data_IF_158641485284
#
_entry.id   IF_158641485284
#
_cell.length_a   1.000
_cell.length_b   1.000
_cell.length_c   1.000
_cell.angle_alpha   90.00
_cell.angle_beta   90.00
_cell.angle_gamma   90.00
#
_symmetry.space_group_name_H-M   'P 1'
#
loop_
_entity.id
_entity.type
_entity.pdbx_description
1 polymer ?
#
# COMPACT_ATOMS: atom_id res chain seq x y z
N UNK A 1 -26.95 -19.38 -15.54
CA UNK A 1 -27.58 -18.10 -15.86
C UNK A 1 -26.38 -17.15 -16.38
N UNK A 2 -26.54 -16.31 -17.41
CA UNK A 2 -25.92 -15.33 -18.25
C UNK A 2 -25.30 -14.08 -17.31
N UNK A 3 -24.51 -13.49 -16.94
CA UNK A 3 -24.33 -12.77 -16.66
C UNK A 3 -24.18 -11.76 -18.01
N UNK A 4 -25.38 -10.67 -17.38
CA UNK A 4 -25.70 -9.85 -17.82
C UNK A 4 -24.84 -8.49 -17.88
N UNK A 5 -23.73 -8.08 -19.31
CA UNK A 5 -23.28 -6.86 -19.63
C UNK A 5 -23.83 -5.91 -19.68
N UNK A 6 -24.70 -5.13 -18.33
CA UNK A 6 -25.26 -3.83 -18.51
C UNK A 6 -24.04 -2.65 -18.82
N UNK A 7 -24.07 -2.31 -20.11
CA UNK A 7 -23.52 -0.93 -20.74
C UNK A 7 -23.54 0.13 -20.13
N UNK A 8 -22.22 -0.09 -19.45
CA UNK A 8 -21.60 1.62 -18.88
C UNK A 8 -22.02 2.69 -20.23
N UNK A 9 -23.19 3.49 -20.29
CA UNK A 9 -23.49 4.27 -20.70
C UNK A 9 -22.84 5.13 -20.90
N UNK A 10 -22.17 5.51 -22.63
CA UNK A 10 -20.92 6.21 -22.60
C UNK A 10 -21.41 7.90 -22.06
N UNK A 11 -20.95 8.64 -20.72
CA UNK A 11 -20.94 9.82 -20.01
C UNK A 11 -20.16 10.99 -21.54
N UNK A 12 -21.06 11.48 -22.30
CA UNK A 12 -20.69 12.42 -22.94
C UNK A 12 -19.61 13.38 -22.65
N UNK A 13 -18.57 13.16 -23.04
CA UNK A 13 -18.12 14.46 -22.55
C UNK A 13 -18.72 16.17 -22.25
N UNK A 14 -18.19 16.97 -21.56
CA UNK A 14 -19.31 18.20 -21.34
C UNK A 14 -19.01 19.20 -22.57
N UNK A 15 -19.82 19.95 -23.44
CA UNK A 15 -19.19 20.38 -24.79
C UNK A 15 -18.18 21.41 -24.23
N UNK A 16 -17.04 21.46 -25.09
CA UNK A 16 -16.07 22.65 -24.88
C UNK A 16 -16.44 23.54 -24.90
N UNK A 17 -16.38 24.63 -24.11
CA UNK A 17 -17.01 25.91 -24.81
C UNK A 17 -16.26 26.29 -25.84
N UNK A 18 -16.79 26.94 -26.36
CA UNK A 18 -15.35 27.54 -27.79
C UNK A 18 -14.90 28.84 -27.41
N UNK A 19 -15.62 29.50 -25.98
CA UNK A 19 -14.73 30.65 -25.58
C UNK A 19 -13.16 30.38 -25.45
N UNK A 20 -12.78 29.04 -24.85
CA UNK A 20 -11.54 28.71 -24.54
C UNK A 20 -10.26 28.67 -26.22
N UNK A 21 -10.62 28.63 -27.19
CA UNK A 21 -10.07 28.81 -28.39
C UNK A 21 -9.75 30.14 -28.55
N UNK A 22 -10.22 31.44 -28.86
CA UNK A 22 -10.58 32.68 -28.92
C UNK A 22 -9.22 33.48 -28.30
N UNK A 23 -9.01 33.02 -26.75
CA UNK A 23 -7.99 33.79 -25.79
C UNK A 23 -6.48 32.85 -26.40
N UNK A 24 -6.59 31.98 -26.95
CA UNK A 24 -5.49 31.48 -27.46
C UNK A 24 -4.64 32.05 -28.80
N UNK A 25 -5.71 32.96 -29.47
CA UNK A 25 -5.18 34.02 -30.87
C UNK A 25 -4.48 34.93 -30.42
N UNK A 26 -5.53 36.00 -29.67
CA UNK A 26 -5.27 37.21 -28.91
C UNK A 26 -3.92 37.29 -27.68
N UNK A 27 -3.49 35.67 -27.07
CA UNK A 27 -2.14 36.01 -27.01
C UNK A 27 -1.01 36.16 -27.96
N UNK A 28 -1.37 35.79 -29.23
CA UNK A 28 -0.30 35.18 -30.49
C UNK A 28 -0.10 36.34 -30.98
N UNK A 29 -1.01 37.17 -31.38
CA UNK A 29 -1.26 38.52 -31.83
C UNK A 29 -0.42 39.58 -31.15
N UNK A 30 -0.58 39.34 -29.90
CA UNK A 30 -0.03 40.37 -29.00
C UNK A 30 1.52 39.85 -28.44
N UNK A 31 1.69 39.19 -28.50
CA UNK A 31 3.20 38.51 -27.96
C UNK A 31 4.25 39.22 -29.74
N UNK A 32 3.45 38.67 -30.56
CA UNK A 32 3.95 38.83 -32.12
C UNK A 32 3.95 40.70 -32.38
N UNK A 33 2.98 41.09 -31.83
CA UNK A 33 2.51 42.47 -31.94
C UNK A 33 3.82 43.77 -31.09
N UNK A 34 4.02 43.07 -30.29
CA UNK A 34 5.26 43.26 -29.01
C UNK A 34 6.43 43.30 -29.59
N UNK A 35 7.13 42.15 -30.48
CA UNK A 35 8.34 42.00 -31.03
C UNK A 35 8.35 43.45 -32.37
N UNK A 36 7.51 43.58 -32.58
CA UNK A 36 7.55 44.43 -34.21
C UNK A 36 7.82 46.09 -33.82
N UNK A 37 7.63 46.47 -32.83
CA UNK A 37 7.14 47.80 -32.41
C UNK A 37 8.41 48.48 -31.93
N UNK A 38 9.66 49.09 -32.62
CA UNK A 38 10.67 49.60 -32.30
C UNK A 38 11.73 48.84 -31.93
N UNK A 39 12.83 48.59 -32.97
CA UNK A 39 13.90 48.42 -33.08
C UNK A 39 14.55 49.76 -34.23
N UNK A 40 13.93 51.08 -33.77
CA UNK A 40 14.66 51.97 -34.76
C UNK A 40 16.17 52.11 -34.26
N UNK A 41 16.74 51.51 -34.96
CA UNK A 41 18.02 51.93 -35.38
C UNK A 41 18.83 53.44 -35.33
N UNK A 42 19.07 53.56 -34.03
CA UNK A 42 19.97 55.14 -33.56
C UNK A 42 21.12 54.42 -34.17
N UNK A 43 21.64 55.42 -34.70
CA UNK A 43 23.43 55.35 -34.89
C UNK A 43 24.31 54.83 -34.42
N UNK A 44 25.30 53.94 -34.97
CA UNK A 44 26.41 52.87 -34.22
C UNK A 44 26.88 53.87 -33.21
N UNK A 45 26.65 53.64 -32.26
CA UNK A 45 27.81 53.77 -30.86
C UNK A 45 28.21 52.01 -30.72
N UNK A 46 29.31 51.66 -31.06
CA UNK A 46 29.39 50.11 -30.58
C UNK A 46 29.56 50.15 -29.39
N UNK A 47 28.97 48.85 -29.04
CA UNK A 47 28.34 48.59 -27.76
C UNK A 47 30.30 48.25 -27.07
N UNK A 48 30.48 48.61 -26.26
CA UNK A 48 30.87 48.32 -25.59
C UNK A 48 31.75 47.07 -25.06
N UNK A 49 32.90 46.41 -25.17
CA UNK A 49 33.03 44.56 -24.62
C UNK A 49 32.73 44.97 -23.00
N UNK A 50 32.72 46.07 -22.65
CA UNK A 50 32.12 45.93 -20.88
C UNK A 50 30.65 45.89 -20.88
N UNK A 51 29.90 46.52 -21.67
CA UNK A 51 28.39 46.09 -21.69
C UNK A 51 27.88 44.79 -22.29
N UNK A 52 28.41 44.48 -23.17
CA UNK A 52 28.38 43.01 -23.29
C UNK A 52 28.68 42.07 -22.10
N UNK A 53 29.69 42.30 -21.94
CA UNK A 53 30.24 41.46 -20.42
C UNK A 53 29.06 41.27 -19.25
N UNK A 54 28.72 42.96 -19.20
CA UNK A 54 27.62 43.21 -17.83
C UNK A 54 26.29 42.56 -18.43
N UNK A 55 25.79 42.48 -19.42
CA UNK A 55 24.19 41.75 -20.02
C UNK A 55 24.54 40.08 -19.90
N UNK A 56 25.90 39.32 -20.27
CA UNK A 56 25.62 38.14 -20.23
C UNK A 56 26.14 37.49 -18.50
N UNK A 57 26.62 38.46 -17.74
CA UNK A 57 26.78 38.10 -16.45
C UNK A 57 25.48 37.91 -15.79
N UNK A 58 24.72 38.80 -16.00
CA UNK A 58 23.30 39.30 -14.79
C UNK A 58 22.40 38.40 -15.79
N UNK A 59 22.60 37.66 -17.22
CA UNK A 59 21.60 36.95 -17.51
C UNK A 59 21.99 35.27 -17.10
N UNK A 60 23.52 34.71 -17.38
CA UNK A 60 23.86 33.91 -16.76
C UNK A 60 23.51 33.68 -15.33
N UNK A 61 23.41 34.83 -14.14
CA UNK A 61 23.02 34.78 -12.99
C UNK A 61 21.57 34.52 -13.10
N UNK A 62 20.77 35.48 -13.61
CA UNK A 62 18.92 35.03 -13.51
C UNK A 62 18.95 33.45 -14.55
N UNK A 63 19.66 32.90 -15.33
CA UNK A 63 19.25 31.62 -15.66
C UNK A 63 20.05 30.53 -14.84
N UNK A 64 20.91 30.79 -14.02
CA UNK A 64 21.43 30.29 -12.51
C UNK A 64 20.40 29.68 -11.85
N UNK A 65 19.35 31.13 -11.61
CA UNK A 65 18.34 31.00 -10.56
C UNK A 65 17.45 30.66 -10.79
N UNK A 66 16.54 30.59 -12.05
CA UNK A 66 15.53 29.99 -12.69
C UNK A 66 15.78 28.28 -12.80
N UNK A 67 17.27 27.55 -12.91
CA UNK A 67 17.66 26.40 -13.24
C UNK A 67 17.42 25.44 -11.99
N UNK A 68 17.89 26.52 -10.85
CA UNK A 68 18.15 25.67 -9.27
C UNK A 68 16.15 25.90 -8.56
N UNK A 69 15.57 26.91 -9.31
CA UNK A 69 14.00 26.57 -9.27
C UNK A 69 13.15 25.48 -9.78
N UNK A 70 13.37 25.18 -11.37
CA UNK A 70 13.29 24.62 -11.80
C UNK A 70 13.56 22.98 -10.87
N UNK A 71 14.93 22.70 -10.83
CA UNK A 71 15.81 21.59 -9.99
C UNK A 71 14.82 21.32 -8.72
N UNK A 72 14.49 22.38 -7.85
CA UNK A 72 13.55 21.93 -6.47
C UNK A 72 12.24 22.22 -6.89
N UNK A 73 11.36 22.31 -7.63
CA UNK A 73 10.19 21.96 -7.94
C UNK A 73 10.24 20.98 -8.73
N UNK A 74 11.13 19.85 -9.32
CA UNK A 74 11.21 18.74 -10.17
C UNK A 74 11.53 17.82 -8.95
N UNK A 75 11.95 18.20 -8.03
CA UNK A 75 12.64 17.25 -6.56
C UNK A 75 11.22 17.19 -5.45
N UNK A 76 10.66 18.21 -5.40
CA UNK A 76 9.20 18.79 -4.31
C UNK A 76 7.97 17.88 -5.29
N UNK A 77 8.19 17.89 -6.78
CA UNK A 77 6.46 17.15 -7.11
C UNK A 77 7.39 15.47 -7.29
N UNK A 78 8.67 15.03 -7.47
CA UNK A 78 8.72 13.64 -7.83
C UNK A 78 8.45 12.75 -6.02
N UNK A 79 9.00 14.19 -5.21
CA UNK A 79 8.67 14.01 -3.62
C UNK A 79 6.69 13.61 -3.31
N UNK A 80 6.35 14.58 -3.45
CA UNK A 80 4.42 14.62 -3.94
C UNK A 80 4.34 13.13 -4.13
N UNK A 81 4.73 12.85 -5.35
CA UNK A 81 4.08 11.94 -5.98
C UNK A 81 4.15 10.34 -5.33
N UNK A 82 5.67 10.34 -4.88
CA UNK A 82 5.91 8.90 -3.88
C UNK A 82 5.24 9.22 -3.03
N UNK A 83 5.01 10.07 -2.27
CA UNK A 83 4.22 10.35 -0.72
C UNK A 83 2.73 9.45 -1.50
N UNK A 84 2.26 10.31 -1.93
CA UNK A 84 1.00 9.73 -2.78
C UNK A 84 0.96 8.37 -2.54
N UNK A 85 1.83 7.75 -3.86
CA UNK A 85 1.73 5.95 -3.74
C UNK A 85 1.99 5.50 -2.62
N UNK A 86 2.89 5.78 -1.38
CA UNK A 86 3.35 5.48 -0.08
C UNK A 86 2.14 5.19 0.24
N UNK A 87 1.29 6.49 0.75
CA UNK A 87 0.13 6.30 1.52
C UNK A 87 -1.10 5.34 0.62
N UNK A 88 -0.84 5.42 -0.81
CA UNK A 88 -2.27 4.11 -1.10
C UNK A 88 -1.21 3.20 -0.85
N UNK A 89 -0.51 2.31 -1.45
CA UNK A 89 0.28 0.86 -0.69
C UNK A 89 -0.73 1.07 1.15
N UNK A 90 0.10 2.05 1.93
CA UNK A 90 -0.31 1.55 3.26
C UNK A 90 -2.09 1.99 3.25
N UNK A 91 -3.01 2.46 2.81
CA UNK A 91 -4.49 2.22 2.96
C UNK A 91 -4.67 0.69 2.42
N UNK A 92 -4.21 0.20 1.09
CA UNK A 92 -4.32 -0.69 0.58
C UNK A 92 -3.84 -2.46 1.83
N UNK A 93 -2.79 -2.35 2.68
CA UNK A 93 -2.31 -2.64 3.76
C UNK A 93 -3.36 -2.89 4.85
N UNK A 94 -4.00 -1.54 4.96
CA UNK A 94 -4.81 -1.91 6.14
C UNK A 94 -6.25 -2.24 6.05
N UNK A 95 -6.33 -2.24 4.52
CA UNK A 95 -7.51 -2.70 3.92
C UNK A 95 -7.50 -3.96 3.89
N UNK A 96 -6.05 -4.69 3.25
CA UNK A 96 -6.47 -6.28 3.64
C UNK A 96 -6.34 -6.47 5.21
N UNK A 97 -5.11 -6.25 5.49
CA UNK A 97 -5.35 -6.67 7.54
C UNK A 97 -6.29 -6.39 7.94
N UNK A 98 -7.41 -5.47 7.74
CA UNK A 98 -8.64 -4.92 8.74
C UNK A 98 -9.94 -5.91 7.82
N UNK A 99 -9.66 -6.47 6.67
CA UNK A 99 -10.57 -7.40 6.38
C UNK A 99 -10.51 -8.89 7.16
N UNK A 100 -9.03 -9.32 6.90
CA UNK A 100 -8.54 -10.23 7.15
C UNK A 100 -8.70 -10.76 8.81
N UNK A 101 -8.51 -9.76 9.33
CA UNK A 101 -9.26 -9.74 11.02
C UNK A 101 -10.60 -9.48 11.04
N UNK A 102 -11.60 -9.34 10.34
CA UNK A 102 -12.71 -8.92 10.34
C UNK A 102 -13.18 -10.71 10.45
N UNK A 103 -12.31 -11.13 9.58
CA UNK A 103 -13.20 -12.58 8.96
C UNK A 103 -12.42 -13.75 9.99
N UNK A 104 -11.70 -12.79 10.92
CA UNK A 104 -11.26 -13.59 12.64
C UNK A 104 -12.19 -14.12 13.23
N UNK A 105 -12.10 -15.32 13.64
CA UNK A 105 -13.11 -15.68 14.79
C UNK A 105 -12.65 -15.82 16.64
N UNK A 106 -11.35 -16.06 16.53
CA UNK A 106 -10.40 -15.78 18.00
C UNK A 106 -9.08 -15.78 17.46
N UNK A 107 -8.54 -14.71 18.41
CA UNK A 107 -6.83 -14.20 18.43
C UNK A 107 -6.40 -15.81 19.17
N UNK A 108 -5.04 -16.28 18.55
CA UNK A 108 -5.07 -17.71 19.55
C UNK A 108 -3.58 -17.22 20.00
N UNK A 109 -2.38 -16.08 19.35
CA UNK A 109 -1.37 -16.48 20.11
C UNK A 109 -0.83 -14.34 19.68
N UNK A 110 -0.25 -13.66 20.33
CA UNK A 110 0.29 -12.49 19.46
C UNK A 110 1.81 -12.63 20.35
N UNK A 111 2.88 -11.59 19.26
CA UNK A 111 4.26 -11.30 19.88
C UNK A 111 4.44 -9.68 19.65
N UNK A 112 5.81 -9.64 19.48
CA UNK A 112 6.61 -8.81 19.43
C UNK A 112 6.64 -9.37 17.68
N UNK A 113 6.22 -8.58 16.31
CA UNK A 113 6.46 -9.24 14.91
C UNK A 113 5.42 -10.05 14.52
N UNK A 114 4.43 -10.90 15.38
CA UNK A 114 3.03 -11.80 14.76
C UNK A 114 1.98 -11.71 15.45
N UNK A 115 0.85 -12.11 14.92
CA UNK A 115 0.03 -11.75 15.20
C UNK A 115 -0.60 -13.60 14.58
N UNK A 116 -1.36 -14.42 15.39
CA UNK A 116 -1.64 -15.46 14.75
C UNK A 116 -3.43 -15.86 15.58
N UNK A 117 -4.53 -15.99 14.18
CA UNK A 117 -5.68 -16.26 14.35
C UNK A 117 -6.26 -17.17 14.14
N UNK A 118 -7.62 -17.45 13.98
CA UNK A 118 -8.51 -18.29 13.89
C UNK A 118 -9.45 -17.81 12.77
N UNK A 119 -9.24 -18.25 11.43
CA UNK A 119 -10.87 -17.84 10.79
C UNK A 119 -12.23 -18.64 11.05
N UNK A 120 -12.15 -19.63 12.09
CA UNK A 120 -13.01 -20.49 12.08
C UNK A 120 -13.11 -21.52 10.56
N UNK A 121 -14.16 -23.16 11.21
CA UNK A 121 -14.31 -23.91 10.88
C UNK A 121 -14.24 -24.18 9.28
N UNK A 122 -13.37 -24.70 8.75
CA UNK A 122 -13.79 -24.59 6.81
C UNK A 122 -14.73 -26.22 7.17
N UNK A 123 -15.92 -25.92 6.17
CA UNK A 123 -16.94 -27.04 6.17
C UNK A 123 -16.06 -28.23 5.43
N UNK A 124 -14.79 -27.83 4.29
CA UNK A 124 -14.20 -28.90 3.64
C UNK A 124 -13.46 -29.98 4.89
N UNK A 125 -12.77 -29.00 5.64
CA UNK A 125 -12.23 -29.43 6.70
C UNK A 125 -12.58 -30.59 7.68
N UNK A 126 -11.90 -31.64 8.34
CA UNK A 126 -12.82 -32.77 9.45
C UNK A 126 -13.14 -31.78 10.12
N UNK A 127 -14.69 -32.03 10.62
CA UNK A 127 -15.02 -31.53 11.75
C UNK A 127 -14.26 -32.68 13.04
N UNK A 128 -13.70 -31.27 14.07
CA UNK A 128 -12.48 -31.90 14.61
C UNK A 128 -13.59 -32.21 16.28
N UNK A 129 -13.50 -33.31 16.85
CA UNK A 129 -13.97 -33.29 18.10
C UNK A 129 -12.51 -32.81 18.95
N UNK A 130 -13.43 -32.07 19.68
CA UNK A 130 -12.54 -31.81 21.10
C UNK A 130 -11.72 -30.52 21.09
N UNK A 131 -12.59 -29.41 20.24
CA UNK A 131 -11.72 -27.83 20.46
C UNK A 131 -10.69 -27.61 19.29
N UNK A 132 -10.35 -28.59 18.94
CA UNK A 132 -9.03 -29.02 17.84
C UNK A 132 -9.23 -27.57 16.38
N UNK A 133 -8.40 -27.24 15.97
CA UNK A 133 -7.93 -26.63 15.02
C UNK A 133 -7.40 -26.87 13.99
N UNK A 134 -7.85 -26.87 12.98
CA UNK A 134 -6.77 -27.34 12.02
C UNK A 134 -5.97 -26.40 11.36
N UNK A 135 -5.13 -26.84 10.77
CA UNK A 135 -3.46 -25.97 10.35
C UNK A 135 -4.24 -25.07 9.05
N UNK A 136 -5.01 -25.41 8.50
CA UNK A 136 -5.83 -24.71 7.57
C UNK A 136 -6.44 -23.66 7.32
N UNK A 137 -6.98 -23.31 8.99
CA UNK A 137 -8.06 -22.47 9.11
C UNK A 137 -6.97 -21.28 9.97
N UNK A 138 -5.73 -21.58 10.22
CA UNK A 138 -4.71 -20.93 11.02
C UNK A 138 -4.65 -19.83 9.86
N UNK A 139 -4.23 -18.80 10.25
CA UNK A 139 -3.80 -17.54 9.53
C UNK A 139 -2.61 -16.84 10.40
N UNK A 140 -1.52 -16.58 9.79
CA UNK A 140 -0.10 -15.53 10.87
C UNK A 140 0.33 -14.27 9.82
N UNK A 141 -0.06 -13.33 10.59
CA UNK A 141 0.20 -12.31 10.29
C UNK A 141 1.34 -12.27 10.79
N UNK A 142 2.65 -11.81 10.00
CA UNK A 142 4.29 -12.30 10.87
C UNK A 142 4.95 -10.60 9.91
N UNK A 143 5.69 -9.84 10.67
CA UNK A 143 6.45 -9.22 9.36
C UNK A 143 8.27 -10.23 9.67
N UNK A 144 8.81 -10.28 8.48
CA UNK A 144 10.26 -11.12 8.41
C UNK A 144 10.90 -10.23 8.40
N UNK A 145 11.92 -9.80 9.43
CA UNK A 145 12.74 -8.83 9.62
C UNK A 145 14.19 -9.05 9.07
N UNK A 146 14.10 -10.26 8.00
CA UNK A 146 15.36 -10.46 7.00
C UNK A 146 14.79 -10.02 5.95
N UNK A 147 13.54 -9.92 5.36
CA UNK A 147 13.27 -9.25 4.06
C UNK A 147 12.73 -8.09 4.41
N UNK A 148 12.85 -7.64 5.16
CA UNK A 148 11.58 -6.59 6.10
C UNK A 148 10.16 -6.18 5.32
N UNK A 149 9.46 -7.74 5.09
CA UNK A 149 7.96 -7.51 4.75
C UNK A 149 7.01 -7.91 5.79
N UNK A 150 6.06 -7.54 5.96
CA UNK A 150 4.79 -7.87 6.07
C UNK A 150 4.29 -8.95 5.45
N UNK A 151 4.37 -10.14 6.07
CA UNK A 151 3.37 -11.11 5.23
C UNK A 151 2.22 -11.68 6.24
N UNK A 152 1.10 -12.28 5.16
CA UNK A 152 0.25 -13.10 5.79
C UNK A 152 0.72 -14.89 5.39
N UNK A 153 0.76 -15.82 6.25
CA UNK A 153 0.37 -17.27 5.90
C UNK A 153 -0.77 -17.76 6.33
N UNK A 154 -0.89 -18.49 5.26
CA UNK A 154 -2.07 -19.49 5.05
C UNK A 154 -1.78 -20.51 4.57
N UNK A 155 -2.37 -21.87 4.78
CA UNK A 155 -2.90 -22.93 3.95
C UNK A 155 -2.99 -22.58 2.55
N UNK A 156 -2.81 -22.80 1.55
CA UNK A 156 -3.05 -22.82 0.06
C UNK A 156 -3.03 -24.16 -0.54
N UNK A 157 -4.18 -25.04 -0.86
CA UNK A 157 -4.34 -26.21 -1.20
C UNK A 157 -4.46 -26.68 -2.40
N UNK A 158 -3.80 -27.15 -3.40
CA UNK A 158 -3.48 -27.31 -4.91
C UNK A 158 -5.01 -27.75 -5.07
N UNK A 159 -5.50 -27.23 -6.92
CA UNK A 159 -6.45 -27.56 -7.23
C UNK A 159 -6.88 -29.06 -7.57
N UNK A 160 -5.92 -29.79 -7.57
CA UNK A 160 -5.96 -31.33 -7.55
C UNK A 160 -6.64 -32.04 -6.33
N UNK A 161 -6.32 -31.19 -5.15
CA UNK A 161 -6.56 -32.19 -4.15
C UNK A 161 -8.65 -32.36 -3.89
N UNK A 162 -8.70 -33.60 -3.50
CA UNK A 162 -10.28 -34.01 -3.27
C UNK A 162 -10.36 -33.67 -1.77
N UNK A 163 -11.95 -33.11 -1.76
CA UNK A 163 -11.97 -33.27 0.17
C UNK A 163 -11.10 -34.19 0.60
N UNK A 164 -11.29 -35.56 0.45
CA UNK A 164 -10.36 -36.32 1.32
C UNK A 164 -9.50 -36.40 1.11
N UNK A 165 -8.83 -36.03 0.31
CA UNK A 165 -7.08 -35.57 0.53
C UNK A 165 -6.91 -34.34 1.28
N UNK A 166 -7.54 -32.89 1.47
CA UNK A 166 -7.47 -32.21 2.65
C UNK A 166 -7.58 -32.74 3.77
N UNK A 167 -8.72 -33.81 4.26
CA UNK A 167 -9.06 -33.62 5.07
C UNK A 167 -7.76 -34.87 5.39
N UNK A 168 -7.41 -35.90 5.18
CA UNK A 168 -5.87 -36.61 5.33
C UNK A 168 -4.53 -35.71 5.73
N UNK A 169 -4.70 -34.66 4.99
CA UNK A 169 -2.92 -33.97 4.72
C UNK A 169 -3.33 -32.76 5.76
N UNK A 170 -5.02 -32.35 6.38
CA UNK A 170 -5.01 -31.26 7.67
C UNK A 170 -5.35 -31.40 8.57
N UNK A 171 -3.84 -31.19 9.27
CA UNK A 171 -3.45 -31.74 10.46
C UNK A 171 -4.19 -30.91 12.00
N UNK A 172 -5.01 -31.50 12.52
CA UNK A 172 -5.75 -31.19 13.84
C UNK A 172 -4.46 -30.77 14.87
N UNK A 173 -4.83 -29.16 15.33
CA UNK A 173 -3.81 -29.28 16.73
C UNK A 173 -4.90 -28.99 18.01
N UNK A 174 -4.48 -29.52 18.98
CA UNK A 174 -4.91 -28.95 20.49
C UNK A 174 -5.48 -27.48 20.50
N UNK A 175 -6.40 -27.24 21.31
CA UNK A 175 -6.75 -25.81 22.02
C UNK A 175 -5.48 -24.74 22.36
N UNK A 176 -4.89 -25.85 23.66
CA UNK A 176 -3.43 -24.95 24.23
C UNK A 176 -2.32 -25.41 23.82
N UNK A 177 -1.86 -25.79 21.97
CA UNK A 177 -0.98 -25.82 21.37
C UNK A 177 -0.01 -24.67 21.55
N UNK A 178 0.82 -24.67 21.23
CA UNK A 178 1.81 -23.27 21.00
C UNK A 178 1.93 -23.05 19.89
N UNK A 179 0.47 -22.16 19.30
CA UNK A 179 0.54 -21.76 18.20
C UNK A 179 1.44 -21.25 17.24
N UNK A 180 2.41 -20.58 17.75
CA UNK A 180 3.71 -20.20 17.04
C UNK A 180 4.58 -21.11 16.87
N UNK A 181 5.32 -21.91 17.14
CA UNK A 181 5.77 -23.14 17.14
C UNK A 181 4.83 -23.95 15.98
N UNK A 182 3.72 -23.88 16.11
CA UNK A 182 3.13 -24.67 15.17
C UNK A 182 3.27 -24.18 13.42
N UNK A 183 2.85 -22.47 13.66
CA UNK A 183 3.08 -22.00 12.07
C UNK A 183 4.67 -22.10 12.02
N UNK A 184 5.38 -22.10 12.97
CA UNK A 184 6.69 -22.07 12.23
C UNK A 184 7.21 -23.24 11.85
N UNK A 185 6.66 -24.48 12.30
CA UNK A 185 6.95 -25.40 11.65
C UNK A 185 6.21 -25.81 10.31
N UNK A 186 5.21 -25.43 10.02
CA UNK A 186 4.39 -25.06 8.87
C UNK A 186 4.60 -24.83 7.96
N UNK A 187 5.53 -23.49 7.95
CA UNK A 187 6.38 -22.89 6.86
C UNK A 187 7.39 -24.04 6.29
N UNK A 188 7.35 -24.85 6.56
CA UNK A 188 8.42 -26.30 5.86
C UNK A 188 7.48 -26.64 4.82
N UNK A 189 6.09 -26.61 5.19
CA UNK A 189 5.23 -27.12 4.46
C UNK A 189 4.85 -26.35 3.02
N UNK A 190 4.74 -27.11 2.22
CA UNK A 190 4.74 -26.52 0.77
C UNK A 190 3.50 -25.87 0.28
N UNK A 191 2.47 -26.18 1.24
CA UNK A 191 0.92 -25.57 1.12
C UNK A 191 0.85 -24.67 1.72
N UNK A 192 2.25 -24.35 2.91
CA UNK A 192 1.68 -22.84 3.79
C UNK A 192 2.45 -21.86 3.16
N UNK A 193 1.80 -21.42 2.49
CA UNK A 193 2.05 -19.89 1.53
C UNK A 193 2.05 -19.01 2.23
N UNK A 194 2.50 -17.92 1.65
CA UNK A 194 3.09 -16.32 2.13
C UNK A 194 2.45 -15.55 0.88
N UNK A 195 1.31 -14.87 1.33
CA UNK A 195 1.36 -13.26 0.91
C UNK A 195 1.92 -12.17 1.23
N UNK A 196 2.40 -11.03 0.44
CA UNK A 196 3.37 -10.32 0.94
C UNK A 196 2.09 -9.29 0.74
N UNK A 197 1.93 -8.45 2.09
CA UNK A 197 1.03 -7.42 2.32
C UNK A 197 1.70 -5.99 2.21
N UNK A 198 3.11 -6.09 2.53
CA UNK A 198 3.64 -4.61 2.33
C UNK A 198 5.54 -4.75 2.61
N UNK A 199 6.27 -4.31 2.14
CA UNK A 199 7.50 -4.15 2.08
C UNK A 199 8.34 -2.86 2.89
N UNK A 200 9.06 -3.05 3.21
CA UNK A 200 10.23 -2.28 4.01
C UNK A 200 9.18 -2.19 5.08
N UNK A 201 8.89 -3.01 6.30
CA UNK A 201 8.16 -3.07 7.22
C UNK A 201 8.88 -3.87 8.39
N UNK A 202 9.81 -2.80 9.02
CA UNK A 202 10.69 -3.27 9.77
C UNK A 202 10.27 -3.72 11.18
N UNK A 203 9.14 -3.69 12.15
CA UNK A 203 8.42 -4.27 13.14
C UNK A 203 6.87 -3.95 12.85
N UNK A 204 6.35 -5.03 13.91
CA UNK A 204 4.79 -4.79 14.13
C UNK A 204 5.18 -4.83 15.76
N UNK A 205 3.65 -4.19 16.66
CA UNK A 205 3.47 -4.28 17.99
C UNK A 205 2.27 -4.67 17.66
N UNK A 206 2.09 -5.99 18.50
CA UNK A 206 0.64 -5.74 18.59
C UNK A 206 -0.43 -5.64 19.72
N UNK A 207 -1.54 -4.99 19.93
CA UNK A 207 -2.64 -4.28 21.24
C UNK A 207 -4.07 -5.30 21.20
N UNK A 208 -3.80 -5.90 22.44
CA UNK A 208 -5.41 -6.73 21.95
C UNK A 208 -6.38 -5.88 23.19
N UNK A 209 -7.65 -5.81 22.99
CA UNK A 209 -8.49 -4.94 24.14
C UNK A 209 -8.55 -6.06 25.08
N UNK A 210 -8.63 -7.10 24.95
CA UNK A 210 -8.66 -7.98 26.42
C UNK A 210 -7.58 -8.75 26.70
N UNK A 211 -7.05 -8.91 28.10
CA UNK A 211 -5.99 -9.12 28.99
C UNK A 211 -5.89 -11.24 28.08
N UNK A 212 -6.57 -12.17 27.24
CA UNK A 212 -7.18 -12.98 27.03
C UNK A 212 -6.97 -13.18 25.49
N UNK A 213 -6.65 -14.21 24.80
CA UNK A 213 -6.20 -14.23 23.67
C UNK A 213 -8.02 -14.56 23.21
N UNK A 214 -8.78 -15.55 24.14
CA UNK A 214 -9.98 -15.88 23.85
C UNK A 214 -11.35 -14.50 24.04
N UNK A 215 -11.04 -13.88 24.96
CA UNK A 215 -11.99 -12.54 25.19
C UNK A 215 -11.53 -11.48 23.99
N UNK A 216 -10.38 -11.31 23.45
CA UNK A 216 -10.33 -10.67 22.38
C UNK A 216 -11.28 -10.17 21.43
N UNK A 217 -12.33 -9.06 20.98
CA UNK A 217 -12.82 -8.48 20.46
C UNK A 217 -11.71 -7.50 19.23
N UNK A 218 -11.26 -7.12 19.55
CA UNK A 218 -10.30 -6.41 18.53
C UNK A 218 -9.23 -5.59 18.94
N UNK A 219 -8.04 -6.28 17.29
CA UNK A 219 -6.66 -6.52 17.35
C UNK A 219 -6.09 -4.91 16.18
N UNK A 220 -5.66 -4.75 16.82
CA UNK A 220 -4.78 -3.63 17.10
C UNK A 220 -2.83 -3.98 16.47
N UNK A 221 -2.90 -3.79 15.45
CA UNK A 221 -1.70 -3.71 15.21
C UNK A 221 -0.74 -2.53 14.55
N UNK A 222 -0.03 -2.20 14.74
CA UNK A 222 1.11 -0.68 15.01
C UNK A 222 2.41 -1.20 14.07
N UNK A 223 2.23 -1.22 12.74
CA UNK A 223 3.14 -1.51 11.93
C UNK A 223 4.82 -0.43 11.95
N UNK A 224 5.71 -0.67 11.91
CA UNK A 224 6.67 0.20 11.75
C UNK A 224 7.55 -0.02 10.10
N UNK A 225 7.28 0.76 9.21
CA UNK A 225 7.21 1.13 7.59
C UNK A 225 8.92 2.19 7.60
N UNK A 226 9.59 1.52 7.25
CA UNK A 226 11.20 2.31 6.63
C UNK A 226 11.08 2.44 5.28
N UNK A 227 10.47 3.91 4.80
CA UNK A 227 11.10 4.11 3.07
C UNK A 227 11.72 5.32 3.10
N UNK A 228 13.01 5.28 2.40
CA UNK A 228 13.80 6.05 2.11
C UNK A 228 14.90 6.97 3.02
N UNK A 229 14.97 6.08 4.29
CA UNK A 229 15.49 7.13 5.32
C UNK A 229 14.06 7.02 6.56
N UNK A 230 13.30 7.51 5.89
CA UNK A 230 11.58 7.97 7.06
C UNK A 230 11.26 7.12 7.24
N UNK A 231 11.02 6.65 8.57
CA UNK A 231 10.18 5.62 9.44
C UNK A 231 8.78 6.11 9.91
N UNK A 232 7.88 4.93 10.03
CA UNK A 232 6.31 5.36 9.78
C UNK A 232 5.74 4.60 10.85
N UNK A 233 5.16 5.15 11.79
CA UNK A 233 4.32 4.08 12.34
C UNK A 233 2.71 4.12 11.71
N UNK A 234 2.10 3.26 11.93
CA UNK A 234 0.99 2.72 10.97
C UNK A 234 0.05 1.76 11.51
N UNK A 235 -1.35 2.70 12.24
CA UNK A 235 -2.06 1.86 13.03
C UNK A 235 -3.08 1.42 12.44
N UNK A 236 -3.35 -0.33 12.59
CA UNK A 236 -4.21 -0.53 11.47
C UNK A 236 -4.96 -1.57 12.74
N UNK A 237 -6.06 -1.80 13.12
CA UNK A 237 -6.91 -1.84 13.70
C UNK A 237 -8.43 -3.16 13.45
N UNK A 238 -8.50 -3.99 13.54
CA UNK A 238 -9.70 -4.91 12.83
C UNK A 238 -10.68 -5.42 14.13
N UNK A 239 -11.69 -5.48 13.85
CA UNK A 239 -13.13 -5.80 14.84
C UNK A 239 -12.86 -7.42 14.59
N UNK A 240 -13.10 -8.43 15.83
CA UNK A 240 -13.04 -10.07 15.13
C UNK A 240 -14.92 -10.26 15.78
N UNK A 241 -15.48 -10.68 14.64
CA UNK A 241 -16.51 -10.86 14.52
C UNK A 241 -17.63 -11.50 15.64
N UNK A 242 -16.94 -12.72 15.87
CA UNK A 242 -17.27 -13.45 17.22
C UNK A 242 -15.98 -14.13 18.21
N UNK A 243 -15.47 -13.39 18.89
CA UNK A 243 -14.69 -14.29 19.89
C UNK A 243 -15.56 -15.61 20.63
N UNK A 244 -15.72 -16.12 19.83
CA UNK A 244 -16.11 -17.59 20.39
C UNK A 244 -15.22 -18.70 20.31
N UNK A 245 -14.36 -19.54 21.32
CA UNK A 245 -13.78 -20.50 21.08
C UNK A 245 -14.13 -21.68 20.27
N UNK A 246 -13.80 -22.05 19.59
CA UNK A 246 -14.23 -24.14 19.42
C UNK A 246 -14.89 -24.63 20.37
N UNK A 247 -16.26 -24.66 20.82
CA UNK A 247 -16.36 -25.25 21.53
C UNK A 247 -16.26 -27.21 21.56
#
# INVERSE_FOLDING_TARGET
>A
MPHDYRTLGAVNPPPVSSDALDNSLVLSEVVVRLHNAKLRRRGGRGITLIEMLIAVSITAAAAGVVATLVSSTSTATSAQADGRRNLARIQAAKAIIGDELHNARAILASGSNYLIWWSGDNPVSAVTPNRAVNLSELRLLEVDTTTNELKVWAITWPDNYSASNIIAADTAYAANSNWYNVCQAAKNNANFTSAMIISNCTGMTVTLDASSFAASRMASCTLTITDQNITRRVLVSGSIRTAQWPE
#
